data_IF_669777407742
#
_entry.id   IF_669777407742
#
_cell.length_a   1.000
_cell.length_b   1.000
_cell.length_c   1.000
_cell.angle_alpha   90.00
_cell.angle_beta   90.00
_cell.angle_gamma   90.00
#
_symmetry.space_group_name_H-M   'P 1'
#
loop_
_entity.id
_entity.type
_entity.pdbx_description
1 polymer ?
#
# COMPACT_ATOMS: atom_id res chain seq x y z
N UNK A 1 -12.34 -11.65 -5.06
CA UNK A 1 -11.13 -11.70 -4.55
C UNK A 1 -11.10 -13.31 -3.38
N UNK A 2 -10.20 -13.81 -3.82
CA UNK A 2 -10.06 -14.88 -2.69
C UNK A 2 -8.99 -14.67 -1.61
N UNK A 3 -9.48 -15.16 -0.44
CA UNK A 3 -7.94 -15.74 0.52
C UNK A 3 -6.62 -16.28 -0.37
N UNK A 4 -7.41 -17.21 -0.77
CA UNK A 4 -5.82 -17.40 -1.49
C UNK A 4 -5.33 -16.87 -2.70
N UNK A 5 -5.47 -15.85 -3.41
CA UNK A 5 -5.40 -14.99 -4.36
C UNK A 5 -4.12 -13.85 -3.30
N UNK A 6 -5.06 -13.69 -2.48
CA UNK A 6 -4.03 -12.69 -1.53
C UNK A 6 -2.90 -13.05 -1.11
N UNK A 7 -3.17 -14.79 -0.71
CA UNK A 7 -1.90 -15.18 0.33
C UNK A 7 -0.85 -15.53 -0.46
N UNK A 8 -1.26 -15.58 -1.87
CA UNK A 8 -0.28 -16.28 -2.75
C UNK A 8 0.45 -14.86 -3.15
N UNK A 9 -0.27 -13.73 -3.36
CA UNK A 9 0.70 -11.86 -3.87
C UNK A 9 1.51 -11.56 -2.49
N UNK A 10 0.97 -12.11 -1.55
CA UNK A 10 1.72 -11.39 0.04
C UNK A 10 2.56 -11.41 -0.05
N UNK A 11 3.55 -12.31 -0.22
CA UNK A 11 5.36 -12.26 0.20
C UNK A 11 5.57 -11.19 -0.89
N UNK A 12 5.25 -11.10 -2.26
CA UNK A 12 6.07 -10.61 -3.18
C UNK A 12 5.56 -9.08 -2.76
N UNK A 13 4.42 -8.60 -2.63
CA UNK A 13 3.93 -7.48 -1.74
C UNK A 13 4.65 -6.92 -0.63
N UNK A 14 5.11 -8.06 -0.09
CA UNK A 14 5.91 -7.71 1.89
C UNK A 14 7.12 -7.04 1.06
N UNK A 15 7.68 -8.11 0.26
CA UNK A 15 9.44 -7.41 -0.24
C UNK A 15 8.71 -6.14 -0.92
N UNK A 16 7.92 -5.40 -1.97
CA UNK A 16 7.81 -4.03 -2.12
C UNK A 16 7.92 -3.25 -0.92
N UNK A 17 6.74 -3.24 0.01
CA UNK A 17 6.34 -2.26 1.32
C UNK A 17 7.54 -2.77 2.25
N UNK A 18 8.48 -3.62 2.57
CA UNK A 18 9.61 -3.66 3.25
C UNK A 18 10.84 -2.42 2.67
N UNK A 19 10.95 -2.34 1.49
CA UNK A 19 12.35 -1.93 0.46
C UNK A 19 11.33 0.01 0.73
N UNK A 20 10.12 0.03 1.18
CA UNK A 20 9.70 1.38 1.12
C UNK A 20 9.73 1.68 2.31
N UNK A 21 9.84 1.29 3.28
CA UNK A 21 9.64 1.20 4.77
C UNK A 21 11.47 1.63 4.72
N UNK A 22 12.18 1.47 4.58
CA UNK A 22 13.18 0.83 4.67
C UNK A 22 13.82 2.32 3.67
N UNK A 23 13.52 2.71 3.29
CA UNK A 23 13.43 3.99 2.21
C UNK A 23 12.96 5.60 2.98
N UNK A 24 12.50 4.64 4.46
CA UNK A 24 11.77 5.96 5.17
C UNK A 24 10.15 6.90 3.98
N UNK A 25 9.79 6.03 3.04
CA UNK A 25 8.97 6.73 2.25
C UNK A 25 7.20 6.61 2.61
N UNK A 26 7.36 5.42 3.26
CA UNK A 26 5.66 4.76 4.03
C UNK A 26 5.84 4.91 5.16
N UNK A 27 4.66 5.67 5.89
CA UNK A 27 4.53 5.56 7.21
C UNK A 27 3.88 5.02 7.90
N UNK A 28 2.49 4.01 7.66
CA UNK A 28 2.02 2.92 7.46
C UNK A 28 1.32 2.79 6.99
N UNK A 29 1.11 1.57 6.64
CA UNK A 29 0.20 0.60 5.84
C UNK A 29 -0.54 -0.64 6.59
N UNK A 30 -1.94 -1.21 5.99
CA UNK A 30 -2.45 -2.11 6.85
C UNK A 30 -3.63 -2.00 6.39
N UNK A 31 -4.69 -3.15 6.77
CA UNK A 31 -5.62 -3.62 6.31
C UNK A 31 -6.91 -2.44 7.21
N UNK A 32 -7.99 -2.62 6.77
CA UNK A 32 -8.99 -1.91 7.47
C UNK A 32 -9.46 -2.88 8.26
N UNK A 33 -10.41 -3.44 9.40
CA UNK A 33 -10.81 -4.15 10.01
C UNK A 33 -12.35 -5.02 9.46
N UNK A 34 -13.20 -3.80 8.25
CA UNK A 34 -14.38 -4.51 7.82
C UNK A 34 -13.83 -4.45 5.96
N UNK A 35 -12.52 -4.86 6.11
CA UNK A 35 -11.85 -5.31 4.55
C UNK A 35 -11.28 -3.89 3.95
N UNK A 36 -10.56 -3.66 2.78
CA UNK A 36 -9.62 -2.92 2.24
C UNK A 36 -8.58 -2.88 3.16
N UNK A 37 -7.59 -1.90 2.59
CA UNK A 37 -6.32 -1.52 2.85
C UNK A 37 -5.70 -0.14 3.12
N UNK A 38 -5.14 0.69 3.51
CA UNK A 38 -4.40 2.03 3.17
C UNK A 38 -3.29 1.83 3.95
N UNK A 39 -2.29 2.93 2.94
CA UNK A 39 -1.31 3.29 3.04
C UNK A 39 -1.35 4.77 3.16
N UNK A 40 -0.09 5.07 4.46
CA UNK A 40 0.26 6.45 4.34
C UNK A 40 1.44 6.39 3.88
N UNK A 41 2.27 7.83 2.87
CA UNK A 41 3.02 8.12 2.36
C UNK A 41 3.57 9.62 2.34
N UNK A 42 5.31 9.29 2.34
CA UNK A 42 5.54 10.75 2.64
C UNK A 42 5.63 11.43 1.40
N UNK A 43 5.30 10.78 0.60
CA UNK A 43 4.79 12.07 -1.06
C UNK A 43 3.95 11.33 -1.81
N UNK A 44 3.32 12.26 -2.73
CA UNK A 44 2.74 12.03 -3.61
C UNK A 44 3.10 11.02 -4.58
N UNK A 45 4.43 11.39 -4.93
CA UNK A 45 5.33 10.35 -5.11
C UNK A 45 5.83 9.22 -5.29
N UNK A 46 5.91 8.68 -4.37
CA UNK A 46 6.13 8.03 -2.91
C UNK A 46 4.69 6.56 -3.63
N UNK A 47 3.54 7.29 -3.33
CA UNK A 47 2.10 6.49 -3.54
C UNK A 47 2.33 5.67 -4.82
N UNK A 48 2.34 6.88 -5.64
CA UNK A 48 2.46 6.83 -7.15
C UNK A 48 2.97 5.92 -7.28
N UNK A 49 4.43 5.56 -7.11
CA UNK A 49 5.46 4.85 -7.38
C UNK A 49 5.11 3.27 -6.89
N UNK A 50 4.65 3.03 -5.42
CA UNK A 50 4.24 1.79 -4.87
C UNK A 50 2.76 1.45 -5.60
N UNK A 51 2.15 2.10 -6.02
CA UNK A 51 1.08 1.55 -7.33
C UNK A 51 1.45 1.32 -8.50
N UNK A 52 2.52 1.73 -8.86
CA UNK A 52 3.14 0.93 -9.82
C UNK A 52 3.93 -0.72 -9.55
N UNK A 53 3.96 -0.85 -8.41
CA UNK A 53 4.90 -1.64 -7.65
C UNK A 53 4.08 -2.65 -7.26
N UNK A 54 2.90 -2.58 -6.53
CA UNK A 54 2.16 -3.62 -5.29
C UNK A 54 1.80 -4.92 -6.11
N UNK A 55 1.63 -5.87 -6.14
CA UNK A 55 1.21 -6.74 -6.92
C UNK A 55 -0.53 -6.91 -6.71
N UNK A 56 -0.81 -6.46 -5.42
CA UNK A 56 -2.47 -6.36 -5.12
C UNK A 56 -2.99 -5.61 -6.40
N UNK A 57 -2.74 -4.24 -6.55
CA UNK A 57 -3.04 -3.63 -8.00
C UNK A 57 -2.79 -4.33 -9.13
N UNK A 58 -1.28 -4.56 -9.17
CA UNK A 58 -0.88 -5.06 -10.78
C UNK A 58 -2.07 -6.12 -11.18
N UNK A 59 -2.27 -7.35 -9.99
CA UNK A 59 -2.62 -8.74 -10.23
C UNK A 59 -4.54 -8.62 -10.74
N UNK A 60 -4.73 -7.25 -10.15
CA UNK A 60 -6.57 -6.97 -10.05
C UNK A 60 -6.90 -7.36 -8.84
N UNK A 61 -6.29 -8.23 -7.71
CA UNK A 61 -6.72 -8.10 -6.77
C UNK A 61 -7.38 -7.14 -6.02
N UNK A 62 -7.22 -5.67 -6.24
CA UNK A 62 -8.03 -4.60 -5.00
C UNK A 62 -8.42 -4.11 -6.86
N UNK A 63 -9.47 -2.88 -6.48
CA UNK A 63 -10.28 -2.86 -7.91
C UNK A 63 -10.32 -1.13 -7.18
N UNK A 64 -10.05 -0.38 -6.64
CA UNK A 64 -10.34 0.79 -6.08
C UNK A 64 -9.04 1.22 -5.45
N UNK A 65 -8.30 2.13 -6.03
CA UNK A 65 -7.13 2.87 -6.15
C UNK A 65 -6.82 4.05 -5.68
N UNK A 66 -7.50 4.53 -4.81
CA UNK A 66 -7.63 6.19 -5.08
C UNK A 66 -6.12 7.02 -3.95
N UNK A 67 -5.52 7.83 -5.09
CA UNK A 67 -4.18 8.38 -3.87
C UNK A 67 -4.83 9.69 -3.59
N UNK A 68 -5.21 10.13 -2.54
CA UNK A 68 -5.39 11.68 -1.83
C UNK A 68 -4.09 12.00 -1.11
N UNK A 69 -3.94 13.19 -1.26
CA UNK A 69 -3.41 14.18 -0.30
C UNK A 69 -3.88 14.13 1.28
N UNK A 70 -3.26 13.76 1.78
CA UNK A 70 -3.76 14.13 3.58
C UNK A 70 -3.25 15.43 3.97
N UNK A 71 -3.78 16.12 4.35
CA UNK A 71 -3.64 17.57 4.88
C UNK A 71 -3.78 17.44 6.75
N UNK A 72 -2.38 16.49 7.26
CA UNK A 72 -3.05 16.24 8.58
C UNK A 72 -1.81 17.11 9.01
N UNK A 73 -1.56 16.80 10.53
CA UNK A 73 -0.35 17.82 11.24
C UNK A 73 0.34 16.72 11.95
N UNK A 74 1.16 16.09 11.58
CA UNK A 74 2.20 15.09 12.62
C UNK A 74 2.34 15.94 13.65
N UNK A 75 2.22 15.18 14.68
CA UNK A 75 2.43 15.75 16.09
C UNK A 75 3.77 14.66 16.85
N UNK A 76 4.22 14.32 16.07
CA UNK A 76 5.43 13.77 16.39
C UNK A 76 7.32 14.37 16.14
#
# INVERSE_FOLDING_TARGET
MSMEEIMAAYPRRKIIVDAFVQRGEVIGIGPFEDGGNMAIFRSRESAESFATQDPFILEGLVTNDTIRPWLDQMLT
#
